data_IF_587641280532
#
_entry.id   IF_587641280532
#
_cell.length_a   1.000
_cell.length_b   1.000
_cell.length_c   1.000
_cell.angle_alpha   90.00
_cell.angle_beta   90.00
_cell.angle_gamma   90.00
#
_symmetry.space_group_name_H-M   'P 1'
#
loop_
_entity.id
_entity.type
_entity.pdbx_description
1 polymer ?
#
# COMPACT_ATOMS: atom_id res chain seq x y z
N UNK A 1 -1.17 11.55 -2.32
CA UNK A 1 -0.23 10.46 -1.93
C UNK A 1 -0.93 10.08 -0.44
N UNK A 2 -0.34 9.23 0.42
CA UNK A 2 0.25 8.56 1.62
C UNK A 2 1.05 8.40 1.87
N UNK A 3 2.25 8.70 2.84
CA UNK A 3 3.41 8.30 3.19
C UNK A 3 3.75 7.37 4.61
N UNK A 4 4.47 6.38 4.29
CA UNK A 4 4.65 4.86 5.05
C UNK A 4 5.71 4.66 5.14
N UNK A 5 6.19 4.68 6.39
CA UNK A 5 7.33 4.51 7.06
C UNK A 5 7.56 2.65 7.01
N UNK A 6 8.77 2.27 6.72
CA UNK A 6 8.81 0.98 6.76
C UNK A 6 10.76 0.52 7.35
N UNK A 7 10.78 -0.06 7.80
CA UNK A 7 11.94 -0.79 8.09
C UNK A 7 12.49 -1.97 6.45
N UNK A 8 11.99 -2.00 5.56
CA UNK A 8 12.48 -2.64 4.62
C UNK A 8 11.49 -2.20 3.36
N UNK A 9 12.48 -1.06 2.72
CA UNK A 9 11.64 -0.63 1.96
C UNK A 9 11.48 -1.49 0.36
N UNK A 10 12.82 -2.78 0.03
CA UNK A 10 12.22 -3.57 -0.93
C UNK A 10 11.83 -4.49 -0.92
N UNK A 11 11.05 -4.74 0.14
CA UNK A 11 10.42 -6.06 0.42
C UNK A 11 8.64 -5.09 1.14
N UNK A 12 8.71 -3.69 0.61
CA UNK A 12 7.33 -3.08 1.30
C UNK A 12 6.68 -2.54 -0.38
N UNK A 13 8.03 -1.89 -1.03
CA UNK A 13 7.62 -1.62 -1.90
C UNK A 13 7.22 -2.94 -3.45
N UNK A 14 7.87 -4.27 -3.27
CA UNK A 14 7.65 -5.93 -3.60
C UNK A 14 6.03 -5.97 -3.17
N UNK A 15 5.39 -5.77 -2.25
CA UNK A 15 4.09 -6.09 -2.06
C UNK A 15 3.33 -5.12 -2.68
N UNK A 16 3.48 -3.48 -2.71
CA UNK A 16 2.98 -2.39 -3.80
C UNK A 16 2.72 -2.43 -5.41
N UNK A 17 3.92 -3.32 -5.52
CA UNK A 17 3.62 -4.03 -6.98
C UNK A 17 3.53 -4.92 -7.63
N UNK A 18 3.74 -6.08 -6.68
CA UNK A 18 3.13 -7.40 -6.92
C UNK A 18 1.46 -7.37 -6.52
N UNK A 19 1.05 -7.13 -5.40
CA UNK A 19 -0.49 -6.64 -4.87
C UNK A 19 -1.21 -5.89 -5.55
N UNK A 20 -0.74 -4.89 -5.19
CA UNK A 20 -1.62 -3.90 -5.79
C UNK A 20 -1.17 -3.23 -7.22
N UNK A 21 -0.61 -3.92 -7.73
CA UNK A 21 -0.27 -3.86 -9.28
C UNK A 21 0.70 -2.25 -9.77
N UNK A 22 1.15 -1.58 -8.62
CA UNK A 22 1.53 -0.27 -8.41
C UNK A 22 3.26 -0.11 -8.94
N UNK A 23 3.28 0.86 -9.95
CA UNK A 23 4.64 0.98 -10.42
C UNK A 23 5.59 1.76 -9.37
N UNK A 24 6.73 1.19 -9.01
CA UNK A 24 7.84 1.40 -8.27
C UNK A 24 8.62 2.75 -9.08
N UNK A 25 8.63 3.50 -8.07
CA UNK A 25 9.71 4.81 -9.21
C UNK A 25 10.90 5.59 -7.53
N UNK A 26 12.00 5.35 -7.81
CA UNK A 26 13.13 5.40 -6.87
C UNK A 26 12.88 7.03 -6.51
N UNK A 27 13.12 7.58 -5.30
CA UNK A 27 13.86 9.11 -5.06
C UNK A 27 14.98 9.22 -5.20
N UNK A 28 15.57 9.81 -6.31
CA UNK A 28 16.95 10.13 -6.46
C UNK A 28 17.13 11.95 -5.48
N UNK A 29 18.89 11.66 -5.55
CA UNK A 29 18.58 13.19 -5.59
C UNK A 29 18.48 13.66 -4.00
N UNK A 30 17.75 12.89 -3.18
CA UNK A 30 17.74 13.21 -2.20
C UNK A 30 18.97 13.65 -0.30
N UNK A 31 19.12 14.06 -0.14
CA UNK A 31 19.40 13.99 1.25
C UNK A 31 20.15 13.23 1.51
N UNK A 32 21.89 13.07 2.16
CA UNK A 32 22.43 11.70 2.67
C UNK A 32 21.66 11.01 3.56
N UNK A 33 21.36 10.01 3.63
CA UNK A 33 21.03 8.73 4.25
C UNK A 33 19.49 9.03 4.22
N UNK A 34 18.64 9.66 3.05
CA UNK A 34 17.47 9.03 2.52
C UNK A 34 16.99 7.98 1.62
N UNK A 35 16.15 7.16 1.61
CA UNK A 35 15.85 5.77 0.89
C UNK A 35 14.29 6.24 0.95
N UNK A 36 13.95 6.19 -0.67
CA UNK A 36 12.23 6.03 -0.46
C UNK A 36 12.31 6.04 -2.22
N UNK A 37 10.63 5.61 -2.24
CA UNK A 37 10.06 5.70 -3.27
C UNK A 37 8.62 5.63 -3.52
N UNK A 38 8.55 6.06 -4.40
CA UNK A 38 6.74 6.79 -5.19
C UNK A 38 6.13 5.25 -5.77
N UNK A 39 5.36 4.87 -5.44
CA UNK A 39 4.21 3.82 -5.93
C UNK A 39 3.31 4.58 -6.60
N UNK A 40 3.44 4.25 -7.72
CA UNK A 40 2.33 5.20 -8.83
C UNK A 40 1.45 4.14 -9.41
N UNK A 41 0.26 4.76 -9.75
CA UNK A 41 -0.99 4.22 -10.43
C UNK A 41 -0.79 3.74 -12.18
N UNK A 42 -1.71 3.59 -12.69
CA UNK A 42 -1.14 3.08 -14.09
C UNK A 42 -1.61 4.31 -14.76
N UNK A 43 -2.06 5.58 -14.05
CA UNK A 43 -1.95 6.80 -14.95
C UNK A 43 -0.76 7.65 -14.64
N UNK A 44 0.26 7.01 -13.59
CA UNK A 44 1.54 7.63 -13.02
C UNK A 44 1.63 8.35 -12.17
N UNK A 45 0.37 8.58 -11.59
CA UNK A 45 0.39 9.44 -10.26
C UNK A 45 1.22 8.88 -9.01
N UNK A 46 1.83 9.46 -8.32
CA UNK A 46 2.02 9.50 -7.39
C UNK A 46 1.33 8.59 -6.24
N UNK A 47 0.49 7.64 -5.73
CA UNK A 47 -0.58 7.61 -4.62
C UNK A 47 0.22 7.21 -3.27
N UNK A 48 1.32 6.80 -3.02
CA UNK A 48 2.29 5.95 -2.34
C UNK A 48 3.44 6.65 -1.98
N UNK A 49 3.96 7.02 -0.87
CA UNK A 49 5.31 7.56 -0.69
C UNK A 49 5.72 6.78 -0.01
N UNK A 50 6.77 5.94 0.06
CA UNK A 50 7.56 4.55 0.62
C UNK A 50 8.86 5.55 1.74
N UNK A 51 9.19 5.38 2.86
CA UNK A 51 10.30 5.95 2.98
C UNK A 51 10.72 4.95 4.46
N UNK A 52 12.08 4.62 3.82
CA UNK A 52 13.05 3.75 4.49
C UNK A 52 13.41 4.38 6.19
N UNK A 53 12.85 3.73 7.26
CA UNK A 53 13.14 4.60 8.38
C UNK A 53 14.90 3.83 9.07
N UNK A 54 15.27 5.05 8.89
CA UNK A 54 16.68 5.64 9.44
C UNK A 54 16.75 5.10 10.46
N UNK A 55 17.34 3.99 11.67
CA UNK A 55 17.99 3.50 12.95
C UNK A 55 18.85 4.75 13.33
N UNK A 56 19.05 5.63 12.70
CA UNK A 56 20.54 6.66 13.03
C UNK A 56 19.58 8.06 12.58
N UNK A 57 18.41 7.85 12.37
CA UNK A 57 17.29 9.85 12.58
C UNK A 57 16.20 9.40 13.57
N UNK A 58 16.09 10.77 13.76
CA UNK A 58 14.75 10.71 14.88
C UNK A 58 13.98 12.00 14.49
N UNK A 59 14.17 11.75 12.71
CA UNK A 59 13.04 12.59 12.04
C UNK A 59 11.62 12.06 12.23
N UNK A 60 11.57 10.70 11.92
CA UNK A 60 10.03 9.51 12.81
C UNK A 60 9.95 9.68 13.69
N UNK A 61 10.39 10.21 14.74
CA UNK A 61 10.45 9.95 16.10
C UNK A 61 8.86 9.42 16.39
N UNK A 62 8.26 8.14 17.33
CA UNK A 62 7.16 8.17 17.98
C UNK A 62 6.31 7.41 16.62
N UNK A 63 6.78 6.87 15.65
CA UNK A 63 6.18 6.35 14.66
C UNK A 63 6.88 5.08 14.44
N UNK A 64 5.91 3.80 14.09
CA UNK A 64 6.85 2.58 14.39
C UNK A 64 5.99 2.04 13.24
N UNK A 65 6.40 1.54 12.14
CA UNK A 65 5.60 0.43 11.39
C UNK A 65 5.22 -0.84 11.68
N UNK A 66 4.57 -1.59 11.60
CA UNK A 66 3.90 -2.80 12.00
C UNK A 66 3.25 -2.61 13.30
N UNK A 67 2.95 -1.66 13.68
CA UNK A 67 1.66 -1.32 14.80
C UNK A 67 0.51 -0.90 14.29
N UNK A 68 -0.59 -0.66 14.71
CA UNK A 68 -2.00 -0.18 14.16
C UNK A 68 -1.71 1.39 14.36
N UNK A 69 -2.13 1.72 13.01
CA UNK A 69 -2.09 3.32 12.92
C UNK A 69 -3.12 4.14 13.60
N UNK A 70 -3.41 3.57 14.64
CA UNK A 70 -4.35 4.68 15.81
C UNK A 70 -5.64 5.19 14.86
N UNK A 71 -6.01 6.13 14.71
CA UNK A 71 -7.20 7.16 14.26
C UNK A 71 -7.18 6.75 12.85
N UNK A 72 -6.33 6.65 12.43
CA UNK A 72 -6.46 6.38 10.76
C UNK A 72 -6.63 4.99 10.61
N UNK A 73 -7.86 3.97 10.65
CA UNK A 73 -8.56 3.31 10.31
C UNK A 73 -7.77 2.24 9.56
N UNK A 74 -8.65 3.06 7.98
CA UNK A 74 -7.62 2.67 6.34
C UNK A 74 -7.69 3.58 5.40
N UNK A 75 -7.20 3.08 4.66
CA UNK A 75 -7.17 4.18 3.30
C UNK A 75 -7.55 3.50 2.34
N UNK A 76 -8.43 4.41 1.48
CA UNK A 76 -9.48 3.76 0.78
C UNK A 76 -8.84 4.20 -0.70
N UNK A 77 -8.97 2.83 -2.25
CA UNK A 77 -8.56 3.15 -3.24
C UNK A 77 -9.69 2.91 -4.16
N UNK A 78 -9.77 3.62 -5.29
CA UNK A 78 -10.36 3.58 -6.54
C UNK A 78 -9.71 2.54 -7.13
N UNK A 79 -10.97 1.23 -7.72
CA UNK A 79 -10.16 0.03 -8.40
C UNK A 79 -10.70 -0.38 -9.72
N UNK A 80 -10.39 -0.82 -10.89
CA UNK A 80 -11.01 -1.69 -11.51
C UNK A 80 -10.47 -3.49 -11.65
N UNK A 81 -11.18 -3.98 -11.90
CA UNK A 81 -11.17 -5.39 -12.74
C UNK A 81 -10.96 -6.54 -10.77
N UNK A 82 -12.04 -6.07 -10.23
CA UNK A 82 -12.26 -7.40 -9.35
C UNK A 82 -12.10 -8.66 -8.90
N UNK A 83 -12.18 -9.67 -10.04
CA UNK A 83 -11.93 -10.49 -10.17
C UNK A 83 -10.70 -11.09 -10.69
N UNK A 84 -9.86 -10.32 -11.18
CA UNK A 84 -8.35 -9.81 -11.27
C UNK A 84 -7.81 -9.56 -10.46
N UNK A 85 -8.14 -8.47 -9.78
CA UNK A 85 -7.36 -8.50 -8.72
C UNK A 85 -7.30 -9.84 -7.65
N UNK A 86 -8.72 -10.45 -7.52
CA UNK A 86 -8.44 -11.60 -6.16
C UNK A 86 -7.95 -12.73 -6.67
N UNK A 87 -8.03 -12.66 -8.15
CA UNK A 87 -7.23 -13.80 -8.58
C UNK A 87 -5.17 -13.70 -8.21
N UNK A 88 -4.94 -12.66 -8.45
CA UNK A 88 -3.63 -11.96 -8.13
C UNK A 88 -3.29 -12.20 -6.46
N UNK A 89 -4.17 -11.70 -6.06
CA UNK A 89 -3.98 -11.99 -4.42
C UNK A 89 -3.85 -13.88 -3.86
N UNK A 90 -4.83 -14.20 -4.88
CA UNK A 90 -4.62 -15.73 -4.28
C UNK A 90 -3.42 -16.38 -4.91
N UNK A 91 -3.16 -15.76 -6.30
CA UNK A 91 -1.94 -16.43 -6.92
C UNK A 91 -0.74 -16.12 -5.75
N UNK A 92 -0.77 -14.78 -5.04
CA UNK A 92 0.63 -14.14 -4.38
C UNK A 92 0.53 -15.34 -3.09
N UNK A 93 -0.83 -15.73 -2.22
CA UNK A 93 -1.00 -16.49 -1.30
C UNK A 93 -1.04 -15.02 0.12
N UNK A 94 -1.47 -13.83 -0.69
CA UNK A 94 -1.73 -12.83 0.52
C UNK A 94 -3.18 -12.96 0.66
N UNK A 95 -3.56 -12.86 2.16
CA UNK A 95 -4.62 -13.17 3.06
C UNK A 95 -5.06 -11.15 3.19
N UNK A 96 -6.77 -11.57 2.55
CA UNK A 96 -7.22 -10.47 2.60
C UNK A 96 -9.01 -11.14 2.59
N UNK A 97 -9.59 -9.70 2.59
CA UNK A 97 -11.04 -9.75 3.40
C UNK A 97 -11.75 -9.26 2.08
N UNK A 98 -13.15 -9.93 1.52
CA UNK A 98 -13.95 -9.63 0.61
C UNK A 98 -15.11 -9.19 1.68
N UNK A 99 -15.63 -7.80 1.42
CA UNK A 99 -16.94 -7.52 1.85
C UNK A 99 -17.89 -7.65 0.85
N UNK A 100 -19.07 -8.75 1.19
CA UNK A 100 -20.02 -9.59 0.94
C UNK A 100 -21.48 -9.26 0.52
N UNK A 101 -21.35 -7.95 1.54
CA UNK A 101 -22.61 -6.89 1.35
C UNK A 101 -22.32 -6.38 0.39
N UNK A 102 -23.23 -7.02 -0.77
CA UNK A 102 -23.64 -6.47 -2.03
C UNK A 102 -24.44 -4.93 -1.96
N UNK A 103 -23.83 -3.83 -2.53
CA UNK A 103 -24.72 -2.54 -2.25
C UNK A 103 -24.51 -2.42 -4.03
N UNK A 104 -25.56 -2.95 -4.71
CA UNK A 104 -25.49 -3.06 -6.18
C UNK A 104 -24.42 -3.75 -6.18
N UNK A 105 -23.21 -2.85 -7.82
CA UNK A 105 -22.80 -3.65 -8.33
C UNK A 105 -21.29 -2.95 -7.72
N UNK A 106 -21.10 -2.53 -6.58
CA UNK A 106 -20.23 -2.21 -5.55
C UNK A 106 -19.74 -3.32 -4.80
N UNK A 107 -17.89 -3.54 -4.75
CA UNK A 107 -17.86 -4.93 -3.87
C UNK A 107 -16.40 -3.99 -3.47
N UNK A 108 -16.09 -4.80 -2.27
CA UNK A 108 -14.54 -4.42 -1.81
C UNK A 108 -13.73 -5.45 -1.39
N UNK A 109 -12.28 -5.43 -1.38
CA UNK A 109 -11.37 -5.82 -0.88
C UNK A 109 -10.60 -5.37 0.40
N UNK A 110 -10.91 -5.98 1.36
CA UNK A 110 -9.55 -5.38 2.45
C UNK A 110 -8.20 -6.45 3.05
N UNK A 111 -7.16 -5.49 2.63
CA UNK A 111 -5.93 -6.39 3.12
C UNK A 111 -4.98 -5.14 4.09
N UNK A 112 -3.98 -6.20 5.00
CA UNK A 112 -3.21 -4.94 5.11
C UNK A 112 -1.77 -4.95 4.16
N UNK A 113 -1.31 -4.24 4.63
CA UNK A 113 0.20 -3.93 4.02
C UNK A 113 1.19 -4.81 5.14
N UNK A 114 2.74 -4.91 4.48
CA UNK A 114 3.69 -5.42 5.45
C UNK A 114 4.02 -4.46 6.71
N UNK A 115 3.21 -3.33 6.62
CA UNK A 115 3.38 -2.61 7.74
C UNK A 115 2.09 -2.10 8.70
N UNK A 116 1.28 -3.08 8.60
CA UNK A 116 -0.18 -3.18 8.97
C UNK A 116 -0.75 -1.86 9.10
N UNK A 117 -0.61 -0.98 7.77
CA UNK A 117 -1.24 -0.05 6.91
C UNK A 117 -2.41 -0.96 6.25
N UNK A 118 -4.21 -0.65 7.08
CA UNK A 118 -4.87 -1.13 6.22
C UNK A 118 -5.32 -0.72 4.82
N UNK A 119 -5.42 -1.30 3.69
CA UNK A 119 -6.22 -1.03 2.48
C UNK A 119 -7.98 -1.37 2.21
N UNK A 120 -8.13 -0.27 1.73
CA UNK A 120 -9.90 -0.70 1.18
C UNK A 120 -9.78 -0.33 -0.24
N UNK A 121 -10.15 -1.70 -0.83
CA UNK A 121 -9.80 -1.41 -2.31
C UNK A 121 -11.66 -1.68 -2.80
N UNK A 122 -12.04 -0.10 -3.83
CA UNK A 122 -13.13 -0.17 -3.94
C UNK A 122 -13.49 -0.36 -5.43
N UNK A 123 -14.09 -1.43 -5.98
CA UNK A 123 -14.66 -2.11 -7.16
C UNK A 123 -16.18 -1.29 -7.79
N UNK A 124 -15.96 -0.49 -8.80
CA UNK A 124 -17.67 -0.42 -9.23
C UNK A 124 -17.51 -1.29 -10.31
N UNK A 125 -18.79 -2.08 -10.67
CA UNK A 125 -18.40 -3.20 -11.50
C UNK A 125 -18.12 -4.33 -11.78
N UNK A 126 -16.77 -5.04 -12.55
CA UNK A 126 -16.05 -5.94 -12.54
C UNK A 126 -14.89 -5.44 -12.43
#
# INVERSE_FOLDING_TARGET
HVNILTHDLDATAQFYEQALGLQRSDITGAMAGFRGAWMRDAEGNAIVHLVWLDPASDRYDGHEPGQPTHAVHHVALRCEGFVAMRKRLDDLGVEYRVNDRQFGDFRQIFLPDPNAVNWELNFAGD
#
